data_IF_663723766182
#
_entry.id   IF_663723766182
#
_cell.length_a   1.000
_cell.length_b   1.000
_cell.length_c   1.000
_cell.angle_alpha   90.00
_cell.angle_beta   90.00
_cell.angle_gamma   90.00
#
_symmetry.space_group_name_H-M   'P 1'
#
loop_
_entity.id
_entity.type
_entity.pdbx_description
1 polymer ?
#
# COMPACT_ATOMS: atom_id res chain seq x y z
N UNK A 1 -9.01 -15.81 -7.67
CA UNK A 1 -9.26 -14.49 -8.06
C UNK A 1 -7.63 -14.28 -8.07
N UNK A 2 -7.47 -13.07 -9.09
CA UNK A 2 -5.81 -12.69 -9.30
C UNK A 2 -6.01 -11.01 -9.35
N UNK A 3 -4.85 -10.39 -8.63
CA UNK A 3 -4.86 -9.03 -8.42
C UNK A 3 -4.00 -8.56 -8.67
N UNK A 4 -3.98 -7.50 -9.84
CA UNK A 4 -3.03 -6.72 -10.22
C UNK A 4 -1.42 -6.03 -9.52
N UNK A 5 -0.82 -6.55 -8.95
CA UNK A 5 0.21 -5.33 -8.17
C UNK A 5 1.21 -4.59 -8.59
N UNK A 6 0.87 -3.56 -8.35
CA UNK A 6 2.32 -2.58 -8.77
C UNK A 6 3.66 -2.61 -8.29
N UNK A 7 3.03 -2.56 -6.64
CA UNK A 7 4.50 -2.66 -5.90
C UNK A 7 4.23 -3.27 -4.45
N UNK A 8 5.41 -4.00 -4.17
CA UNK A 8 5.31 -4.95 -2.74
C UNK A 8 6.40 -4.86 -2.15
N UNK A 9 6.39 -4.25 -0.75
CA UNK A 9 7.36 -4.03 0.03
C UNK A 9 7.15 -3.56 1.64
N UNK A 10 8.28 -4.59 2.11
CA UNK A 10 7.86 -4.18 3.66
C UNK A 10 8.76 -2.63 4.21
N UNK A 11 7.77 -1.88 5.14
CA UNK A 11 8.53 -0.65 5.56
C UNK A 11 7.88 -0.34 6.78
N UNK A 12 8.04 0.47 7.73
CA UNK A 12 7.21 1.35 8.67
C UNK A 12 5.94 1.64 8.02
N UNK A 13 4.60 1.91 8.85
CA UNK A 13 3.55 2.88 8.06
C UNK A 13 4.11 4.64 8.65
N UNK A 14 3.62 5.35 7.79
CA UNK A 14 4.32 7.06 8.03
C UNK A 14 3.07 7.40 8.33
N UNK A 15 1.88 7.17 8.63
CA UNK A 15 0.15 7.87 8.87
C UNK A 15 -0.11 7.44 9.92
N UNK A 16 -1.26 8.19 10.23
CA UNK A 16 -2.50 7.89 10.99
C UNK A 16 -2.02 6.83 12.42
N UNK A 17 -2.71 6.36 12.97
CA UNK A 17 -2.78 5.71 14.50
C UNK A 17 -1.55 4.82 14.58
N UNK A 18 -1.31 4.30 13.36
CA UNK A 18 -0.91 3.00 13.51
C UNK A 18 1.14 3.50 12.89
N UNK A 19 1.41 5.41 12.74
CA UNK A 19 2.61 5.76 12.32
C UNK A 19 3.52 5.10 13.23
N UNK A 20 4.72 4.33 12.50
CA UNK A 20 5.80 4.27 13.18
C UNK A 20 5.77 2.52 13.18
N UNK A 21 4.22 1.76 12.84
CA UNK A 21 4.57 0.41 12.82
C UNK A 21 5.13 -0.51 11.89
N UNK A 22 5.47 -1.42 11.89
CA UNK A 22 6.12 -2.59 10.62
C UNK A 22 5.00 -3.10 10.10
N UNK A 23 4.89 -2.96 8.82
CA UNK A 23 3.85 -3.28 7.67
C UNK A 23 4.39 -4.00 6.26
N UNK A 24 3.50 -4.51 5.83
CA UNK A 24 3.83 -5.04 4.42
C UNK A 24 2.57 -3.97 3.47
N UNK A 25 3.40 -3.42 2.08
CA UNK A 25 2.87 -2.63 1.47
C UNK A 25 2.19 -3.53 0.44
N UNK A 26 1.11 -3.25 -0.25
CA UNK A 26 0.73 -3.96 -1.19
C UNK A 26 -0.03 -2.77 -2.13
N UNK A 27 0.65 -2.10 -3.06
CA UNK A 27 0.36 -1.08 -4.16
C UNK A 27 -0.62 -1.92 -5.12
N UNK A 28 -1.86 -2.03 -5.73
CA UNK A 28 -2.64 -2.23 -6.32
C UNK A 28 -2.32 -1.45 -7.51
N UNK A 29 -2.77 -2.16 -8.56
CA UNK A 29 -2.96 -1.12 -10.12
C UNK A 29 -3.97 -0.90 -10.41
N UNK A 30 -4.00 0.63 -10.96
CA UNK A 30 -5.30 1.04 -11.49
C UNK A 30 -5.71 2.48 -10.45
N UNK A 31 -6.76 3.54 -10.62
CA UNK A 31 -7.54 4.04 -9.81
C UNK A 31 -8.89 4.50 -10.72
N UNK A 32 -9.83 4.84 -10.27
CA UNK A 32 -10.74 5.23 -11.45
C UNK A 32 -11.07 7.18 -10.82
N UNK A 33 -9.91 7.53 -10.17
CA UNK A 33 -10.05 9.21 -10.01
C UNK A 33 -8.39 8.99 -10.54
N UNK A 34 -8.36 10.47 -10.63
CA UNK A 34 -7.28 11.26 -11.77
C UNK A 34 -6.83 12.56 -10.71
N UNK A 35 -6.98 12.29 -9.48
CA UNK A 35 -6.55 14.04 -8.55
C UNK A 35 -5.18 14.10 -8.34
#
# INVERSE_FOLDING_TARGET
>A
MNLTVNELFYSLQGEGGRAGEASIFIRLTKCNLAC
#
